data_IF_920534835879
#
_entry.id   IF_920534835879
#
_cell.length_a   1.000
_cell.length_b   1.000
_cell.length_c   1.000
_cell.angle_alpha   90.00
_cell.angle_beta   90.00
_cell.angle_gamma   90.00
#
_symmetry.space_group_name_H-M   'P 1'
#
loop_
_entity.id
_entity.type
_entity.pdbx_description
1 polymer ?
#
# COMPACT_ATOMS: atom_id res chain seq x y z
N UNK A 1 -27.95 1.12 -6.72
CA UNK A 1 -27.25 0.26 -6.01
C UNK A 1 -26.17 0.78 -5.48
N UNK A 2 -26.25 -0.12 -4.08
CA UNK A 2 -25.69 -0.04 -2.89
C UNK A 2 -23.88 0.15 -3.40
N UNK A 3 -23.39 1.41 -3.50
CA UNK A 3 -21.90 1.73 -3.60
C UNK A 3 -20.69 0.36 -2.60
N UNK A 4 -21.75 0.18 -1.42
CA UNK A 4 -20.73 -0.68 -0.19
C UNK A 4 -20.84 -2.35 -0.32
N UNK A 5 -21.72 -2.57 -1.27
CA UNK A 5 -22.02 -3.98 -0.83
C UNK A 5 -20.68 -4.82 -1.48
N UNK A 6 -19.88 -4.32 -2.47
CA UNK A 6 -18.60 -4.55 -2.99
C UNK A 6 -17.55 -4.84 -1.78
N UNK A 7 -17.52 -4.20 -1.00
CA UNK A 7 -16.71 -3.99 0.36
C UNK A 7 -16.85 -5.29 1.70
N UNK A 8 -18.48 -5.77 1.29
CA UNK A 8 -18.66 -6.90 2.38
C UNK A 8 -17.33 -8.15 2.28
N UNK A 9 -17.39 -8.30 3.52
CA UNK A 9 -16.23 -9.25 3.79
C UNK A 9 -17.10 -10.94 3.78
N UNK A 10 -17.10 -11.44 2.50
CA UNK A 10 -17.83 -12.89 2.43
C UNK A 10 -16.90 -13.91 3.18
N UNK A 11 -17.34 -14.85 3.68
CA UNK A 11 -16.81 -16.16 4.59
C UNK A 11 -17.53 -17.19 3.57
N UNK A 12 -16.20 -17.93 2.63
CA UNK A 12 -16.08 -18.83 1.93
C UNK A 12 -16.65 -20.35 2.88
N UNK A 13 -15.88 -20.51 3.33
CA UNK A 13 -15.65 -21.83 4.55
C UNK A 13 -15.16 -21.53 6.03
N UNK A 14 -15.56 -21.90 7.18
CA UNK A 14 -14.40 -22.11 8.16
C UNK A 14 -13.55 -22.81 8.39
N UNK A 15 -12.57 -22.02 8.42
CA UNK A 15 -11.36 -23.11 8.85
C UNK A 15 -11.00 -23.38 10.33
N UNK A 16 -11.06 -23.07 10.89
CA UNK A 16 -11.00 -23.15 12.57
C UNK A 16 -11.80 -22.13 13.65
N UNK A 17 -12.14 -23.19 14.65
CA UNK A 17 -12.79 -22.33 15.35
C UNK A 17 -12.16 -22.52 16.91
N UNK A 18 -11.87 -21.26 17.12
CA UNK A 18 -11.01 -21.21 18.54
C UNK A 18 -11.90 -20.14 19.20
N UNK A 19 -11.90 -21.04 20.90
CA UNK A 19 -12.74 -19.96 21.51
C UNK A 19 -13.48 -19.10 21.38
N UNK A 20 -14.23 -19.17 20.73
CA UNK A 20 -15.64 -19.11 20.18
C UNK A 20 -15.52 -17.52 19.09
N UNK A 21 -14.44 -17.58 18.77
CA UNK A 21 -14.23 -16.91 17.43
C UNK A 21 -13.76 -17.89 16.32
N UNK A 22 -14.40 -17.39 14.84
CA UNK A 22 -14.18 -18.50 13.70
C UNK A 22 -13.54 -17.49 12.37
N UNK A 23 -12.39 -18.54 12.57
CA UNK A 23 -11.35 -17.99 11.61
C UNK A 23 -12.13 -18.88 10.21
N UNK A 24 -12.76 -17.56 9.65
CA UNK A 24 -13.01 -18.09 8.01
C UNK A 24 -11.85 -17.99 6.62
N UNK A 25 -11.79 -18.48 6.23
CA UNK A 25 -11.33 -18.23 4.30
C UNK A 25 -12.45 -17.01 3.60
N UNK A 26 -11.86 -15.73 3.82
CA UNK A 26 -12.64 -14.71 3.41
C UNK A 26 -12.62 -14.69 1.78
N UNK A 27 -13.10 -13.80 0.88
CA UNK A 27 -12.66 -13.26 -0.36
C UNK A 27 -11.65 -12.48 -0.27
N UNK A 28 -11.56 -11.65 1.04
CA UNK A 28 -9.65 -11.14 1.16
C UNK A 28 -8.55 -11.61 1.42
N UNK A 29 -9.10 -12.71 1.70
CA UNK A 29 -8.19 -14.12 1.39
C UNK A 29 -7.76 -14.64 1.09
N UNK A 30 -8.65 -14.98 -0.83
CA UNK A 30 -8.22 -15.19 -1.63
C UNK A 30 -7.86 -14.27 -2.10
N UNK A 31 -7.89 -13.09 -2.34
CA UNK A 31 -7.53 -11.86 -3.58
C UNK A 31 -6.20 -11.59 -2.76
N UNK A 32 -5.88 -11.78 -1.55
CA UNK A 32 -4.07 -11.71 -1.29
C UNK A 32 -3.79 -12.85 -1.84
N UNK A 33 -4.39 -13.87 -2.03
CA UNK A 33 -3.39 -15.31 -2.31
C UNK A 33 -3.09 -15.36 -4.03
N UNK A 34 -4.75 -14.65 -4.76
CA UNK A 34 -4.51 -14.40 -5.81
C UNK A 34 -2.81 -13.48 -6.52
N UNK A 35 -3.12 -12.12 -5.70
CA UNK A 35 -1.61 -11.12 -5.77
C UNK A 35 -0.67 -11.68 -5.80
N UNK A 36 -0.72 -12.54 -4.27
CA UNK A 36 1.24 -13.42 -4.09
C UNK A 36 1.30 -13.87 -5.60
N UNK A 37 0.47 -15.33 -5.96
CA UNK A 37 0.51 -16.15 -6.89
C UNK A 37 0.91 -15.19 -8.33
N UNK A 38 0.52 -13.94 -8.33
CA UNK A 38 0.94 -12.95 -9.99
C UNK A 38 2.31 -12.72 -9.48
N UNK A 39 2.55 -12.13 -8.42
CA UNK A 39 3.81 -11.44 -8.00
C UNK A 39 4.53 -12.64 -8.18
N UNK A 40 4.51 -13.89 -7.64
CA UNK A 40 5.13 -15.30 -7.91
C UNK A 40 5.69 -15.95 -9.30
N UNK A 41 4.92 -15.87 -9.64
CA UNK A 41 4.58 -16.04 -10.96
C UNK A 41 5.40 -15.17 -12.48
N UNK A 42 5.39 -13.83 -11.64
CA UNK A 42 5.98 -12.44 -12.44
C UNK A 42 7.34 -12.93 -12.51
N UNK A 43 8.12 -13.19 -10.69
CA UNK A 43 9.51 -13.14 -10.53
C UNK A 43 9.92 -14.53 -11.05
N UNK A 44 9.25 -15.73 -10.82
CA UNK A 44 9.65 -16.76 -11.58
C UNK A 44 9.62 -16.81 -13.06
N UNK A 45 8.88 -16.10 -13.51
CA UNK A 45 8.67 -16.77 -14.96
C UNK A 45 10.02 -15.48 -15.66
N UNK A 46 10.01 -14.28 -15.05
CA UNK A 46 11.33 -13.28 -15.02
C UNK A 46 12.58 -13.93 -14.66
N UNK A 47 13.11 -14.78 -13.79
CA UNK A 47 13.90 -15.04 -13.73
C UNK A 47 14.18 -16.45 -14.06
N UNK A 48 13.70 -17.28 -14.90
CA UNK A 48 13.72 -18.48 -16.03
C UNK A 48 14.41 -18.72 -17.28
N UNK A 49 14.25 -17.39 -18.48
CA UNK A 49 15.04 -16.98 -18.84
C UNK A 49 15.87 -16.26 -18.72
N UNK A 50 17.05 -16.10 -18.69
CA UNK A 50 18.11 -15.05 -18.64
C UNK A 50 18.80 -14.79 -19.90
N UNK A 51 18.01 -13.82 -20.22
CA UNK A 51 19.07 -13.58 -21.76
C UNK A 51 19.59 -11.91 -21.81
N UNK A 52 20.90 -12.28 -22.48
CA UNK A 52 21.25 -10.54 -22.30
C UNK A 52 20.35 -9.57 -23.16
N UNK A 53 19.52 -9.78 -23.76
CA UNK A 53 18.07 -8.91 -24.03
C UNK A 53 17.00 -9.72 -23.35
N UNK A 54 16.62 -8.47 -22.16
CA UNK A 54 15.44 -9.03 -22.09
C UNK A 54 14.08 -9.22 -22.32
N UNK A 55 13.25 -9.91 -22.32
CA UNK A 55 11.91 -10.28 -22.31
C UNK A 55 11.03 -9.33 -21.88
N UNK A 56 9.95 -9.28 -22.22
CA UNK A 56 9.01 -8.56 -21.74
C UNK A 56 8.68 -8.35 -20.16
N UNK A 57 8.12 -9.57 -19.99
CA UNK A 57 8.64 -10.27 -18.44
C UNK A 57 9.00 -9.98 -17.17
N UNK A 58 11.20 -10.51 -18.21
CA UNK A 58 12.22 -9.76 -17.76
C UNK A 58 12.29 -8.12 -16.97
N UNK A 59 11.96 -7.72 -18.29
CA UNK A 59 12.35 -5.82 -18.35
C UNK A 59 11.20 -5.27 -17.40
N UNK A 60 9.94 -5.75 -17.14
CA UNK A 60 9.32 -5.03 -16.09
C UNK A 60 9.37 -5.79 -14.59
N UNK A 61 10.36 -6.79 -14.30
CA UNK A 61 10.66 -7.37 -13.42
C UNK A 61 11.98 -6.62 -12.73
N UNK A 62 12.72 -6.25 -13.89
CA UNK A 62 14.26 -5.60 -13.66
C UNK A 62 13.66 -4.27 -13.60
N UNK A 63 12.42 -3.94 -14.18
CA UNK A 63 12.30 -1.84 -14.17
C UNK A 63 11.79 -2.21 -12.44
N UNK A 64 11.10 -2.85 -11.60
CA UNK A 64 10.86 -2.62 -10.68
C UNK A 64 11.88 -2.90 -9.35
N UNK A 65 12.53 -3.94 -10.11
CA UNK A 65 13.58 -4.01 -9.25
C UNK A 65 14.97 -2.81 -8.88
N UNK A 66 15.00 -2.35 -9.73
CA UNK A 66 15.83 -1.34 -9.89
C UNK A 66 15.31 -0.11 -9.83
N UNK A 67 14.03 0.40 -9.82
CA UNK A 67 13.17 1.33 -9.13
C UNK A 67 13.20 1.41 -7.21
N UNK A 68 13.01 0.07 -7.15
CA UNK A 68 12.70 -0.08 -5.17
C UNK A 68 14.32 0.38 -5.14
N UNK A 69 15.09 -0.61 -5.52
CA UNK A 69 16.46 -0.05 -5.38
C UNK A 69 17.60 0.91 -5.55
N UNK A 70 16.85 1.48 -6.31
CA UNK A 70 17.52 3.38 -6.64
C UNK A 70 16.63 3.59 -5.45
N UNK A 71 15.80 3.72 -5.03
CA UNK A 71 14.90 4.39 -4.00
C UNK A 71 15.32 4.08 -2.97
N UNK A 72 15.59 2.66 -2.59
CA UNK A 72 16.50 2.08 -0.96
C UNK A 72 17.89 2.54 -1.31
N UNK A 73 18.79 3.18 -1.88
CA UNK A 73 19.81 3.55 -2.00
C UNK A 73 20.07 5.16 -1.71
N UNK A 74 19.81 5.46 -2.45
CA UNK A 74 18.90 6.98 -2.24
C UNK A 74 18.89 7.86 -0.83
N UNK A 75 17.65 7.22 -0.54
CA UNK A 75 17.39 6.92 1.30
C UNK A 75 17.92 6.50 2.29
N UNK A 76 17.96 5.39 2.61
CA UNK A 76 18.69 4.95 3.02
C UNK A 76 20.24 4.39 3.34
N UNK A 77 20.59 4.65 1.93
CA UNK A 77 22.50 4.27 1.62
C UNK A 77 22.33 2.67 1.39
N UNK A 78 24.00 2.03 1.36
CA UNK A 78 24.61 1.36 1.29
C UNK A 78 23.91 -0.27 2.25
N UNK A 79 23.99 0.56 4.11
CA UNK A 79 23.13 -0.15 4.34
C UNK A 79 21.73 -0.88 4.83
N UNK A 80 21.09 0.23 3.84
CA UNK A 80 19.31 0.21 3.78
C UNK A 80 19.12 -0.89 3.08
N UNK A 81 20.58 -1.23 2.09
CA UNK A 81 19.85 -2.67 1.62
C UNK A 81 19.64 -3.84 1.76
N UNK A 82 20.06 -3.84 3.12
CA UNK A 82 19.47 -5.21 3.44
C UNK A 82 17.90 -5.54 3.93
N UNK A 83 17.45 -4.20 3.58
CA UNK A 83 15.83 -4.09 4.31
C UNK A 83 15.53 -4.39 2.35
N UNK A 84 16.21 -4.59 1.54
CA UNK A 84 15.57 -4.39 0.12
C UNK A 84 14.83 -5.41 0.31
N UNK A 85 14.46 -7.04 0.43
CA UNK A 85 13.58 -7.84 0.08
C UNK A 85 12.07 -7.44 0.68
N UNK A 86 12.25 -6.77 1.84
CA UNK A 86 10.92 -6.49 2.64
C UNK A 86 10.25 -5.16 1.97
N UNK A 87 11.12 -4.22 1.28
CA UNK A 87 10.89 -3.08 0.67
C UNK A 87 10.07 -3.10 -0.51
N UNK A 88 10.77 -4.29 -1.25
CA UNK A 88 10.49 -4.43 -2.96
C UNK A 88 9.01 -5.77 -2.74
N UNK A 89 8.88 -6.54 -1.47
CA UNK A 89 7.66 -7.51 -1.41
C UNK A 89 6.37 -6.36 -1.04
N UNK A 90 6.90 -6.00 0.00
CA UNK A 90 5.41 -4.31 0.13
C UNK A 90 5.22 -3.44 -0.75
N UNK A 91 5.85 -3.20 -1.70
CA UNK A 91 6.13 -2.12 -3.04
C UNK A 91 5.10 -3.11 -4.14
N UNK A 92 5.76 -4.80 -4.82
CA UNK A 92 4.75 -5.60 -5.04
C UNK A 92 3.59 -5.93 -4.72
N UNK A 93 3.42 -5.91 -3.53
CA UNK A 93 2.17 -6.91 -3.27
C UNK A 93 1.43 -5.59 -3.23
N UNK A 94 1.52 -4.30 -2.85
CA UNK A 94 0.68 -3.25 -2.78
C UNK A 94 0.39 -2.73 -4.23
N UNK A 95 1.20 -2.40 -4.88
CA UNK A 95 1.02 -2.87 -6.63
C UNK A 95 0.42 -3.37 -7.04
N UNK A 96 -0.31 -4.56 -7.06
CA UNK A 96 -0.48 -5.82 -7.34
C UNK A 96 -2.02 -5.84 -6.79
N UNK A 97 -1.70 -5.65 -5.72
CA UNK A 97 -3.25 -5.72 -4.84
C UNK A 97 -4.11 -4.09 -5.73
N UNK A 98 -3.45 -3.37 -5.35
CA UNK A 98 -4.49 -2.01 -5.98
C UNK A 98 -4.92 -2.33 -7.60
N UNK A 99 -3.77 -2.68 -8.12
CA UNK A 99 -4.48 -3.05 -9.59
C UNK A 99 -4.95 -4.04 -9.96
N UNK A 100 -5.23 -5.27 -9.10
CA UNK A 100 -6.51 -6.00 -9.04
C UNK A 100 -7.60 -5.40 -8.53
N UNK A 101 -7.91 -4.31 -7.51
CA UNK A 101 -8.32 -3.85 -7.37
C UNK A 101 -9.72 -2.84 -8.30
N UNK A 102 -8.45 -2.19 -9.05
CA UNK A 102 -9.34 -1.01 -9.77
C UNK A 102 -10.32 -1.92 -11.23
N UNK A 103 -9.85 -3.97 -11.00
CA UNK A 103 -10.78 -4.50 -12.07
C UNK A 103 -11.96 -4.35 -11.74
N UNK A 104 -12.93 -4.58 -12.45
CA UNK A 104 -14.19 -4.23 -12.51
C UNK A 104 -14.89 -5.77 -11.49
N UNK A 105 -15.75 -5.89 -10.41
CA UNK A 105 -15.93 -6.67 -10.10
C UNK A 105 -15.02 -7.20 -8.93
N UNK A 106 -14.01 -7.28 -9.15
CA UNK A 106 -12.49 -7.49 -8.11
C UNK A 106 -13.21 -7.13 -6.75
N UNK A 107 -12.45 -7.91 -6.13
CA UNK A 107 -12.74 -7.23 -4.38
C UNK A 107 -11.21 -6.73 -4.19
N UNK A 108 -11.41 -5.38 -3.52
CA UNK A 108 -10.22 -4.81 -3.40
C UNK A 108 -9.95 -4.68 -1.88
N UNK A 109 -8.21 -5.33 -1.67
CA UNK A 109 -7.76 -5.67 -0.43
C UNK A 109 -7.93 -4.85 0.30
N UNK A 110 -7.27 -3.54 -0.58
CA UNK A 110 -6.30 -2.30 0.07
C UNK A 110 -7.55 -1.21 0.37
N UNK A 111 -8.70 -1.50 0.44
CA UNK A 111 -9.81 -0.78 0.76
C UNK A 111 -10.52 -1.45 2.00
N UNK A 112 -9.69 -2.12 2.67
CA UNK A 112 -9.71 -2.52 4.55
C UNK A 112 -8.64 -2.10 5.43
N UNK A 113 -9.61 -1.36 6.05
CA UNK A 113 -7.96 -0.42 7.04
C UNK A 113 -7.36 -1.99 8.05
N UNK A 114 -7.87 -2.43 8.34
CA UNK A 114 -7.21 -3.38 8.88
C UNK A 114 -5.97 -4.22 8.21
N UNK A 115 -6.35 -4.35 6.84
CA UNK A 115 -4.86 -5.07 6.27
C UNK A 115 -3.63 -3.85 6.14
N UNK A 116 -4.35 -2.39 5.88
CA UNK A 116 -3.91 -1.34 5.69
C UNK A 116 -2.83 -1.47 7.07
N UNK A 117 -3.91 -1.25 8.06
CA UNK A 117 -3.23 -1.24 9.30
C UNK A 117 -2.00 -2.49 9.84
N UNK A 118 -2.37 -3.26 9.61
CA UNK A 118 -1.40 -4.57 9.74
C UNK A 118 0.12 -4.31 8.76
N UNK A 119 -0.12 -4.17 7.32
CA UNK A 119 0.88 -3.85 6.61
C UNK A 119 1.92 -2.47 7.43
N UNK A 120 1.25 -1.56 7.76
CA UNK A 120 1.90 -0.52 8.28
C UNK A 120 2.42 -0.73 9.41
N UNK A 121 1.71 -1.38 10.62
CA UNK A 121 2.48 -1.54 11.46
C UNK A 121 3.53 -2.33 12.03
N UNK A 122 3.88 -3.40 10.46
CA UNK A 122 4.65 -4.59 9.69
C UNK A 122 6.11 -3.92 9.59
N UNK A 123 5.86 -2.70 9.04
CA UNK A 123 6.96 -1.95 8.52
C UNK A 123 7.35 -1.17 10.42
N UNK A 124 6.46 -0.31 10.82
CA UNK A 124 6.63 0.10 12.08
C UNK A 124 7.89 -0.49 13.35
N UNK A 125 6.82 -2.02 13.29
CA UNK A 125 7.78 -2.85 14.23
C UNK A 125 8.79 -3.28 13.83
N UNK A 126 9.14 -3.68 12.88
CA UNK A 126 10.53 -3.73 11.95
C UNK A 126 11.47 -2.34 12.15
N UNK A 127 10.82 -1.08 12.24
CA UNK A 127 11.47 -0.21 12.09
C UNK A 127 12.13 -0.16 13.53
N UNK A 128 11.44 -0.30 14.53
CA UNK A 128 11.50 -0.50 16.04
C UNK A 128 12.41 -1.23 16.67
N UNK A 129 11.90 -2.46 16.20
CA UNK A 129 12.94 -3.57 16.65
C UNK A 129 14.19 -3.32 16.35
N UNK A 130 14.73 -2.82 14.74
CA UNK A 130 15.74 -2.91 14.00
C UNK A 130 16.52 -1.70 14.85
N UNK A 131 15.73 -0.51 15.32
CA UNK A 131 16.54 0.73 15.66
C UNK A 131 17.17 -0.13 17.60
N UNK A 132 15.97 -0.56 17.98
CA UNK A 132 16.56 -1.27 19.32
C UNK A 132 17.67 -2.02 19.35
N UNK A 133 17.63 -2.49 18.32
CA UNK A 133 18.87 -4.01 18.17
C UNK A 133 20.12 -3.18 17.70
N UNK A 134 20.08 -2.48 16.66
CA UNK A 134 21.45 -1.65 16.80
C UNK A 134 21.67 -1.04 17.31
N UNK A 135 21.13 0.28 18.26
CA UNK A 135 21.13 1.54 18.88
C UNK A 135 21.13 1.06 20.32
N UNK A 136 20.62 0.21 20.61
CA UNK A 136 19.89 -0.33 21.99
C UNK A 136 19.27 0.87 22.45
N UNK A 137 19.95 1.62 24.17
CA UNK A 137 18.60 2.48 24.39
C UNK A 137 19.02 3.81 24.07
N UNK A 138 19.90 4.28 23.20
CA UNK A 138 20.22 5.04 21.96
C UNK A 138 19.24 5.14 21.19
N UNK A 139 19.22 4.59 20.83
CA UNK A 139 18.38 4.63 20.25
C UNK A 139 16.72 5.84 20.46
N UNK A 140 16.01 5.87 21.90
CA UNK A 140 15.60 6.97 22.24
C UNK A 140 15.96 8.08 22.30
N UNK A 141 17.36 8.68 22.19
CA UNK A 141 17.93 9.76 21.30
C UNK A 141 17.40 10.79 19.85
N UNK A 142 16.79 9.58 19.25
CA UNK A 142 15.82 10.05 18.22
C UNK A 142 14.72 10.68 18.41
N UNK A 143 14.22 10.81 19.78
CA UNK A 143 13.43 11.18 19.97
C UNK A 143 13.65 12.84 20.94
N UNK A 144 14.76 12.84 21.11
CA UNK A 144 16.07 13.69 21.50
C UNK A 144 16.53 14.67 21.17
N UNK A 145 16.18 15.47 20.27
CA UNK A 145 17.16 16.52 19.22
C UNK A 145 18.15 17.04 19.81
N UNK A 146 19.33 16.66 19.86
CA UNK A 146 20.52 17.35 19.95
C UNK A 146 20.62 19.22 19.84
N UNK A 147 21.09 20.19 20.69
CA UNK A 147 20.69 21.43 20.49
C UNK A 147 19.46 22.36 20.96
N UNK A 148 18.51 21.56 21.66
CA UNK A 148 17.01 22.30 22.10
C UNK A 148 17.40 22.60 23.39
N UNK A 149 17.27 23.93 24.23
CA UNK A 149 17.46 24.35 25.25
C UNK A 149 16.81 23.61 26.20
N UNK A 150 17.02 23.18 27.23
CA UNK A 150 16.45 21.95 28.41
C UNK A 150 14.73 22.46 29.10
N UNK A 151 14.75 23.80 28.94
CA UNK A 151 13.52 24.14 28.85
C UNK A 151 12.21 23.74 28.21
N UNK A 152 12.41 23.51 26.84
CA UNK A 152 11.31 23.41 25.89
C UNK A 152 11.84 21.60 25.07
N UNK A 153 12.60 21.03 25.83
CA UNK A 153 13.17 20.06 25.48
C UNK A 153 11.94 18.61 25.67
N UNK A 154 11.07 18.71 26.84
CA UNK A 154 10.10 17.57 27.29
C UNK A 154 9.33 18.14 26.50
N UNK A 155 8.68 19.07 25.56
CA UNK A 155 7.69 19.81 24.83
C UNK A 155 8.02 19.05 23.16
N UNK A 156 9.25 19.28 23.20
CA UNK A 156 9.76 18.89 21.48
C UNK A 156 9.67 17.82 21.77
N UNK A 157 10.06 16.27 22.91
CA UNK A 157 10.49 15.16 23.00
C UNK A 157 8.83 14.72 22.54
N UNK A 158 7.86 15.23 23.30
CA UNK A 158 6.45 15.01 23.35
C UNK A 158 6.32 14.97 21.84
N UNK A 159 6.32 15.72 21.07
CA UNK A 159 6.42 15.67 19.85
C UNK A 159 6.34 15.03 18.82
N UNK A 160 8.07 14.53 18.98
CA UNK A 160 8.52 13.78 18.35
C UNK A 160 7.79 12.31 18.42
N UNK A 161 7.31 11.71 20.09
CA UNK A 161 7.46 10.75 20.20
C UNK A 161 5.28 10.54 19.83
N UNK A 162 4.94 11.55 19.40
CA UNK A 162 3.35 11.69 18.84
C UNK A 162 3.49 11.38 17.58
N UNK A 163 4.72 12.34 17.03
CA UNK A 163 4.99 12.18 15.50
C UNK A 163 5.27 10.76 14.93
N UNK A 164 6.25 10.30 15.89
CA UNK A 164 6.57 8.96 15.53
C UNK A 164 5.29 7.83 15.74
N UNK A 165 4.85 7.76 16.53
CA UNK A 165 3.50 7.23 16.54
C UNK A 165 2.86 7.02 15.38
N UNK A 166 2.23 8.36 15.11
CA UNK A 166 1.58 8.76 14.16
C UNK A 166 1.73 8.34 13.03
N UNK A 167 2.82 7.92 12.74
CA UNK A 167 3.38 7.31 11.23
C UNK A 167 2.68 6.04 11.01
N UNK A 168 2.95 4.89 11.74
CA UNK A 168 1.50 3.94 11.15
C UNK A 168 0.32 3.98 10.91
N UNK A 169 -0.36 5.24 11.49
CA UNK A 169 -1.43 5.74 11.13
C UNK A 169 -1.78 6.36 10.41
N UNK A 170 -0.79 7.11 9.95
CA UNK A 170 -1.30 7.72 8.47
C UNK A 170 -0.92 6.86 7.07
N UNK A 171 0.24 6.12 7.51
CA UNK A 171 0.52 5.38 6.26
C UNK A 171 -0.36 4.46 5.49
N UNK A 172 -1.18 3.48 6.91
CA UNK A 172 -2.33 3.10 6.73
C UNK A 172 -3.62 3.66 6.47
N UNK A 173 -4.28 4.84 6.73
CA UNK A 173 -5.40 5.58 6.39
C UNK A 173 -4.40 6.30 5.14
N UNK A 174 -4.08 6.76 4.65
CA UNK A 174 -3.93 6.91 3.31
C UNK A 174 -3.94 5.54 2.35
N UNK A 175 -3.04 4.97 2.25
CA UNK A 175 -3.79 3.84 1.49
C UNK A 175 -4.96 3.77 1.41
N UNK A 176 -5.70 3.10 2.96
CA UNK A 176 -7.20 2.69 2.99
C UNK A 176 -8.39 3.68 1.92
N UNK A 177 -8.30 4.56 2.56
CA UNK A 177 -8.53 6.16 1.97
C UNK A 177 -8.81 6.60 0.86
N UNK A 178 -7.80 6.41 0.22
CA UNK A 178 -7.14 6.93 -1.14
C UNK A 178 -7.88 5.51 -1.84
N UNK A 179 -7.89 4.09 -2.19
CA UNK A 179 -8.74 3.15 -2.27
C UNK A 179 -9.68 2.95 -2.48
N UNK A 180 -10.35 3.39 -1.19
CA UNK A 180 -11.73 3.19 -0.99
C UNK A 180 -12.72 4.39 -1.34
N UNK A 181 -12.03 5.67 -1.59
CA UNK A 181 -12.77 6.67 -2.01
C UNK A 181 -12.64 7.20 -3.87
N UNK A 182 -11.70 6.30 -4.52
CA UNK A 182 -11.50 5.95 -5.88
C UNK A 182 -12.62 5.02 -6.57
N UNK A 183 -13.07 4.18 -5.70
CA UNK A 183 -13.81 3.25 -5.80
C UNK A 183 -15.19 3.42 -5.81
N UNK A 184 -15.88 3.85 -4.50
CA UNK A 184 -17.00 4.83 -4.38
C UNK A 184 -17.02 6.43 -5.48
N UNK A 185 -16.55 6.38 -6.13
CA UNK A 185 -16.14 8.01 -6.82
C UNK A 185 -16.94 7.06 -8.23
N UNK A 186 -15.74 5.99 -8.61
CA UNK A 186 -16.49 5.19 -10.00
C UNK A 186 -17.58 4.69 -10.00
N UNK A 187 -18.35 4.14 -8.84
CA UNK A 187 -19.33 3.72 -8.87
C UNK A 187 -20.40 4.69 -8.84
N UNK A 188 -20.61 5.93 -8.05
CA UNK A 188 -21.41 7.00 -7.83
C UNK A 188 -21.45 7.33 -10.09
N UNK A 189 -20.34 7.77 -10.20
CA UNK A 189 -20.61 8.32 -12.07
C UNK A 189 -20.81 6.98 -12.62
N UNK A 190 -20.69 5.48 -12.38
CA UNK A 190 -21.14 4.67 -13.10
C UNK A 190 -22.85 4.54 -13.28
N UNK A 191 -22.98 4.86 -12.00
CA UNK A 191 -24.56 4.74 -11.77
C UNK A 191 -25.31 6.26 -12.12
N UNK A 192 -24.47 6.99 -12.36
CA UNK A 192 -25.28 8.17 -12.93
C UNK A 192 -25.52 7.55 -14.82
N UNK A 193 -24.49 7.35 -15.24
CA UNK A 193 -24.56 6.56 -17.14
C UNK A 193 -25.45 6.05 -16.89
N UNK A 194 -25.82 4.80 -16.11
CA UNK A 194 -27.07 4.00 -16.28
C UNK A 194 -28.42 4.31 -15.64
N UNK A 195 -28.38 5.51 -14.96
CA UNK A 195 -29.82 6.57 -14.38
C UNK A 195 -29.81 7.13 -16.16
N UNK A 196 -29.35 7.72 -16.32
CA UNK A 196 -29.22 9.06 -17.11
C UNK A 196 -29.58 8.05 -19.21
N UNK A 197 -29.14 6.24 -18.87
CA UNK A 197 -29.24 5.77 -20.13
C UNK A 197 -30.19 5.23 -20.34
N UNK A 198 -31.46 4.99 -18.98
CA UNK A 198 -32.56 4.66 -18.80
C UNK A 198 -33.55 5.46 -19.36
N UNK A 199 -33.06 6.87 -19.04
CA UNK A 199 -34.58 7.89 -19.93
C UNK A 199 -34.31 8.24 -21.08
N UNK A 200 -33.77 7.28 -22.12
CA UNK A 200 -33.92 7.50 -23.51
C UNK A 200 -32.93 7.73 -24.46
N UNK A 201 -33.16 8.45 -25.57
CA UNK A 201 -32.17 9.07 -26.43
C UNK A 201 -32.20 10.11 -26.06
N UNK A 202 -32.46 11.36 -25.45
CA UNK A 202 -31.78 12.62 -24.44
C UNK A 202 -31.18 11.98 -23.06
N UNK A 203 -31.53 11.24 -22.72
CA UNK A 203 -30.50 10.24 -21.40
C UNK A 203 -29.37 9.96 -21.62
N UNK A 204 -29.39 9.03 -23.04
CA UNK A 204 -27.93 8.82 -23.56
C UNK A 204 -26.79 10.00 -23.82
N UNK A 205 -27.45 11.34 -24.62
CA UNK A 205 -26.71 12.37 -24.89
C UNK A 205 -26.39 12.93 -23.35
N UNK A 206 -27.30 12.92 -22.44
CA UNK A 206 -26.87 13.60 -20.91
C UNK A 206 -25.54 12.55 -20.22
N UNK A 207 -25.91 10.94 -20.79
CA UNK A 207 -25.03 10.35 -20.12
C UNK A 207 -23.20 10.51 -20.52
N UNK A 208 -22.83 11.00 -21.85
CA UNK A 208 -21.87 11.49 -22.26
C UNK A 208 -20.80 11.63 -21.13
N UNK A 209 -21.26 12.40 -20.51
CA UNK A 209 -20.54 13.42 -19.35
C UNK A 209 -20.07 12.50 -18.12
N UNK A 210 -20.91 12.23 -17.71
CA UNK A 210 -20.39 11.34 -16.58
C UNK A 210 -19.77 9.88 -17.19
N UNK A 211 -19.58 9.23 -18.05
CA UNK A 211 -19.11 8.61 -18.87
C UNK A 211 -17.99 9.14 -18.94
N UNK A 212 -17.48 10.05 -19.76
CA UNK A 212 -15.69 10.64 -19.85
C UNK A 212 -15.31 11.05 -18.86
N UNK A 213 -16.15 11.19 -17.43
CA UNK A 213 -15.69 11.71 -16.46
C UNK A 213 -15.25 10.15 -15.46
N UNK A 214 -15.97 8.83 -15.80
CA UNK A 214 -15.60 7.58 -15.33
C UNK A 214 -14.32 7.11 -15.98
N UNK A 215 -14.31 7.36 -17.43
CA UNK A 215 -13.07 6.85 -18.00
C UNK A 215 -11.86 7.59 -17.62
N UNK A 216 -11.99 9.10 -17.48
CA UNK A 216 -10.66 9.85 -16.68
C UNK A 216 -10.85 9.24 -15.09
N UNK A 217 -11.22 9.27 -14.17
CA UNK A 217 -11.43 8.80 -13.17
C UNK A 217 -10.37 7.55 -12.64
N UNK A 218 -10.94 6.78 -13.75
CA UNK A 218 -10.21 5.05 -13.44
C UNK A 218 -8.64 5.03 -14.32
N UNK A 219 -8.41 6.19 -15.52
CA UNK A 219 -7.09 6.66 -15.63
C UNK A 219 -6.46 7.16 -13.93
N UNK A 220 -6.82 8.09 -13.41
CA UNK A 220 -6.69 8.60 -12.17
C UNK A 220 -5.92 7.65 -11.63
N UNK A 221 -7.15 6.84 -11.01
CA UNK A 221 -7.18 5.25 -9.91
C UNK A 221 -6.18 4.50 -10.32
N UNK A 222 -5.58 4.25 -11.31
CA UNK A 222 -4.56 3.33 -12.75
C UNK A 222 -3.28 4.17 -11.42
N UNK A 223 -3.02 5.70 -11.91
CA UNK A 223 -2.02 6.30 -11.44
C UNK A 223 -1.83 6.32 -10.07
N UNK A 224 -3.26 6.82 -9.28
CA UNK A 224 -2.91 6.65 -7.65
C UNK A 224 -2.48 5.65 -7.47
N UNK A 225 -2.73 4.40 -7.90
CA UNK A 225 -2.53 2.46 -7.21
C UNK A 225 -1.01 2.87 -7.78
N UNK A 226 -0.56 3.23 -8.45
CA UNK A 226 1.37 3.06 -8.70
C UNK A 226 1.77 3.90 -7.33
N UNK A 227 1.43 5.25 -7.79
CA UNK A 227 2.08 6.33 -6.44
C UNK A 227 1.64 6.18 -4.83
N UNK A 228 0.58 5.43 -4.39
CA UNK A 228 0.45 4.78 -3.40
C UNK A 228 1.46 3.86 -3.42
N UNK A 229 1.72 2.82 -4.04
CA UNK A 229 2.75 1.68 -3.75
C UNK A 229 3.89 2.31 -3.73
N UNK A 230 4.11 2.87 -4.46
CA UNK A 230 5.65 4.30 -4.52
C UNK A 230 5.84 4.77 -3.01
N UNK A 231 4.71 5.56 -2.64
CA UNK A 231 4.43 6.68 -1.46
C UNK A 231 4.84 5.34 -0.47
N UNK A 232 4.38 4.06 -0.20
CA UNK A 232 4.58 3.34 1.08
C UNK A 232 5.75 2.99 0.86
N UNK A 233 6.87 2.99 -0.56
CA UNK A 233 7.92 2.09 -0.10
C UNK A 233 8.92 3.22 0.32
N UNK A 234 8.25 4.35 -0.25
CA UNK A 234 9.89 5.49 0.18
C UNK A 234 9.71 5.55 1.65
N UNK A 235 8.87 6.05 1.97
CA UNK A 235 8.39 6.06 3.31
C UNK A 235 8.84 5.26 4.58
N UNK A 236 8.81 3.73 3.76
CA UNK A 236 9.22 2.73 4.57
C UNK A 236 10.65 3.10 4.66
N UNK A 237 11.41 3.34 3.31
CA UNK A 237 13.02 3.57 3.25
C UNK A 237 13.17 4.61 4.43
N UNK A 238 12.44 5.87 4.68
CA UNK A 238 12.85 6.66 5.44
C UNK A 238 13.00 6.77 7.01
N UNK A 239 11.90 5.99 7.06
CA UNK A 239 11.56 5.48 8.11
C UNK A 239 13.07 4.04 8.73
N UNK A 240 13.31 3.09 7.71
CA UNK A 240 14.73 2.90 7.73
C UNK A 240 15.75 3.35 8.54
N UNK A 241 15.75 4.58 6.89
CA UNK A 241 17.01 4.95 7.16
C UNK A 241 17.22 5.90 8.71
N UNK A 242 16.36 6.65 9.19
CA UNK A 242 16.38 7.16 10.44
C UNK A 242 16.39 6.19 11.51
N UNK A 243 16.08 4.92 11.36
CA UNK A 243 16.92 3.67 12.52
C UNK A 243 17.79 3.73 12.16
N UNK A 244 18.43 3.32 11.24
CA UNK A 244 19.83 3.09 10.75
C UNK A 244 20.67 4.31 11.45
N UNK A 245 20.64 5.28 10.81
CA UNK A 245 21.06 6.57 11.65
C UNK A 245 20.73 7.33 12.86
N UNK A 246 20.16 6.46 13.91
CA UNK A 246 19.81 6.90 15.03
C UNK A 246 21.01 7.47 15.94
N UNK A 247 22.25 7.34 15.89
CA UNK A 247 23.03 7.53 16.77
C UNK A 247 23.84 8.55 16.31
N UNK A 248 23.90 9.23 14.92
CA UNK A 248 24.39 10.27 14.70
C UNK A 248 23.76 11.89 14.84
#
# INVERSE_FOLDING_TARGET
MDPIHQFEIKNFFPVVRIGGAEIAFTNSALFMLIGLSLILFLMLGATRSRALVPGRLQSVAEMSYEFVASALRTTAGTEGMKFFPLVFSLFMFILVLNVIGIIPYTFTVTSHIIITVALALLVFFTVVIYGFWKHGLHFFKLWVPSGVPIYIMPLVTFIEVLSFLSRPVSHSVRLFANMLAGHITLKVFGGFVTMLGALGFLGWLGAIIPLGLTVALTALELLVAFLQAYVFAILTCIYLSEAIHAGH
#
